data_IF_520581429756
#
_entry.id   IF_520581429756
#
_cell.length_a   1.000
_cell.length_b   1.000
_cell.length_c   1.000
_cell.angle_alpha   90.00
_cell.angle_beta   90.00
_cell.angle_gamma   90.00
#
_symmetry.space_group_name_H-M   'P 1'
#
loop_
_entity.id
_entity.type
_entity.pdbx_description
1 polymer ?
#
# COMPACT_ATOMS: atom_id res chain seq x y z
N UNK A 1 -6.01 -64.49 29.69
CA UNK A 1 -5.60 -62.99 29.88
C UNK A 1 -4.24 -62.54 30.43
N UNK A 2 -3.12 -62.10 29.86
CA UNK A 2 -1.86 -61.78 29.90
C UNK A 2 -1.76 -60.27 29.70
N UNK A 3 -1.25 -59.10 30.46
CA UNK A 3 -1.20 -57.98 30.25
C UNK A 3 0.10 -57.45 29.49
N UNK A 4 0.22 -57.03 28.61
CA UNK A 4 0.71 -56.09 28.02
C UNK A 4 1.50 -54.73 28.62
N UNK A 5 2.41 -54.51 28.86
CA UNK A 5 2.68 -53.17 28.47
C UNK A 5 4.28 -52.91 28.00
N UNK A 6 4.24 -52.74 26.59
CA UNK A 6 5.64 -52.21 26.24
C UNK A 6 5.94 -50.93 25.63
N UNK A 7 6.18 -49.73 26.54
CA UNK A 7 6.68 -48.64 26.11
C UNK A 7 7.76 -48.52 25.23
N UNK A 8 7.73 -47.92 24.24
CA UNK A 8 9.30 -47.36 23.41
C UNK A 8 8.49 -46.87 22.04
N UNK A 9 9.54 -45.93 21.81
CA UNK A 9 9.35 -44.23 21.42
C UNK A 9 9.58 -43.83 20.07
N UNK A 10 8.95 -43.04 19.62
CA UNK A 10 9.32 -42.20 17.99
C UNK A 10 9.12 -42.73 16.82
N UNK A 11 8.30 -42.92 16.06
CA UNK A 11 8.73 -41.95 14.86
C UNK A 11 7.87 -41.29 14.11
N UNK A 12 7.64 -40.10 13.01
CA UNK A 12 6.99 -38.75 12.57
C UNK A 12 6.23 -39.74 11.56
N UNK A 13 5.18 -39.08 11.39
CA UNK A 13 4.64 -38.95 9.85
C UNK A 13 3.14 -37.95 9.85
N UNK A 14 3.65 -36.70 10.31
CA UNK A 14 2.10 -35.65 9.88
C UNK A 14 2.03 -35.44 8.40
N UNK A 15 0.68 -36.38 7.89
CA UNK A 15 0.14 -35.92 6.60
C UNK A 15 -1.27 -35.93 6.62
N UNK A 16 -2.08 -35.23 6.11
CA UNK A 16 -1.83 -34.45 5.53
C UNK A 16 -3.46 -33.62 5.54
N UNK A 17 -3.51 -32.56 6.37
CA UNK A 17 -4.52 -31.28 5.87
C UNK A 17 -3.72 -30.47 5.03
N UNK A 18 -3.85 -30.74 3.82
CA UNK A 18 -3.50 -29.64 2.97
C UNK A 18 -4.78 -28.96 2.05
N UNK A 19 -5.52 -28.28 2.96
CA UNK A 19 -6.52 -27.25 2.43
C UNK A 19 -5.85 -26.37 2.29
N UNK A 20 -5.27 -26.23 0.83
CA UNK A 20 -4.94 -25.16 -0.04
C UNK A 20 -6.40 -24.17 -0.17
N UNK A 21 -6.12 -23.68 0.88
CA UNK A 21 -6.60 -21.92 0.77
C UNK A 21 -5.62 -20.91 -0.52
N UNK A 22 -5.85 -21.30 -1.29
CA UNK A 22 -5.37 -20.53 -1.96
C UNK A 22 -6.79 -19.14 -1.78
N UNK A 23 -5.54 -18.15 -1.29
CA UNK A 23 -6.11 -16.90 -0.88
C UNK A 23 -5.47 -15.85 -2.34
N UNK A 24 -6.48 -16.33 -3.38
CA UNK A 24 -6.96 -15.47 -4.27
C UNK A 24 -6.89 -14.53 -3.47
N UNK A 25 -6.09 -13.28 -3.13
CA UNK A 25 -6.61 -12.15 -3.25
C UNK A 25 -7.22 -11.38 -4.25
N UNK A 26 -8.47 -11.84 -4.31
CA UNK A 26 -9.05 -10.90 -4.83
C UNK A 26 -9.36 -9.47 -3.95
N UNK A 27 -8.97 -8.46 -4.94
CA UNK A 27 -9.16 -7.63 -4.51
C UNK A 27 -10.76 -6.90 -3.97
N UNK A 28 -10.96 -6.82 -3.04
CA UNK A 28 -12.27 -6.27 -2.32
C UNK A 28 -12.24 -5.24 -3.04
N UNK A 29 -13.56 -4.89 -4.03
CA UNK A 29 -13.32 -3.28 -4.23
C UNK A 29 -14.85 -3.71 -3.25
N UNK A 30 -14.27 -2.50 -2.17
CA UNK A 30 -15.45 -2.33 -1.10
C UNK A 30 -16.55 -1.37 -1.85
N UNK A 31 -17.52 -2.17 -2.06
CA UNK A 31 -18.85 -1.89 -2.37
C UNK A 31 -19.52 -0.33 -1.91
N UNK A 32 -19.40 0.68 -2.34
CA UNK A 32 -19.27 1.81 -1.76
C UNK A 32 -18.30 2.94 -1.76
N UNK A 33 -16.93 2.61 -2.33
CA UNK A 33 -15.73 3.77 -2.21
C UNK A 33 -15.42 3.92 -3.98
N UNK A 34 -15.63 5.00 -4.10
CA UNK A 34 -15.43 5.71 -5.57
C UNK A 34 -13.66 6.29 -5.67
N UNK A 35 -13.52 5.13 -6.39
CA UNK A 35 -11.30 5.80 -7.18
C UNK A 35 -11.74 7.16 -7.31
N UNK A 36 -11.19 7.78 -6.23
CA UNK A 36 -10.68 9.23 -6.70
C UNK A 36 -9.32 9.23 -8.00
N UNK A 37 -8.02 8.52 -7.45
CA UNK A 37 -7.26 8.94 -8.27
C UNK A 37 -6.76 7.79 -8.18
N UNK A 38 -5.63 7.16 -8.92
CA UNK A 38 -4.67 6.11 -8.76
C UNK A 38 -2.80 6.53 -9.34
N UNK A 39 -2.33 6.11 -8.93
CA UNK A 39 -0.66 6.46 -9.99
C UNK A 39 -0.41 5.02 -9.22
N UNK A 40 0.96 4.71 -10.50
CA UNK A 40 1.16 3.33 -10.57
C UNK A 40 2.76 3.49 -11.19
N UNK A 41 3.78 3.35 -10.52
CA UNK A 41 5.07 3.58 -10.81
C UNK A 41 5.84 2.08 -11.62
N UNK A 42 7.03 2.43 -12.17
CA UNK A 42 7.97 1.00 -12.28
C UNK A 42 9.13 1.30 -11.96
N UNK A 43 10.02 1.81 -10.41
CA UNK A 43 11.34 2.42 -10.49
C UNK A 43 11.95 1.61 -11.01
N UNK A 44 12.21 0.54 -11.25
CA UNK A 44 13.35 -0.51 -11.68
C UNK A 44 13.40 -0.92 -12.99
N UNK A 45 12.50 -0.64 -13.42
CA UNK A 45 11.85 -1.55 -14.89
C UNK A 45 13.07 -0.79 -16.17
N UNK A 46 13.61 0.23 -16.09
CA UNK A 46 14.59 0.27 -17.10
C UNK A 46 16.20 -0.65 -16.92
N UNK A 47 16.18 -1.41 -15.02
CA UNK A 47 17.66 -1.63 -15.05
C UNK A 47 17.39 -3.00 -15.00
N UNK A 48 16.29 -3.91 -15.22
CA UNK A 48 15.98 -5.34 -14.93
C UNK A 48 15.73 -6.00 -16.16
N UNK A 49 16.20 -7.32 -16.56
CA UNK A 49 16.28 -7.88 -17.59
C UNK A 49 15.10 -9.24 -17.95
N UNK A 50 14.29 -9.22 -16.72
CA UNK A 50 12.82 -9.60 -16.83
C UNK A 50 11.63 -9.03 -16.47
N UNK A 51 11.15 -9.17 -17.00
CA UNK A 51 9.53 -8.80 -16.68
C UNK A 51 8.68 -9.45 -14.97
N UNK A 52 9.29 -10.32 -14.83
CA UNK A 52 9.11 -10.90 -13.40
C UNK A 52 9.74 -10.30 -12.13
N UNK A 53 11.17 -9.21 -12.67
CA UNK A 53 11.68 -8.61 -11.75
C UNK A 53 11.55 -6.76 -11.59
N UNK A 54 10.09 -6.39 -12.59
CA UNK A 54 9.48 -5.67 -11.95
C UNK A 54 8.98 -4.90 -11.10
N UNK A 55 9.01 -4.05 -10.31
CA UNK A 55 8.26 -4.06 -9.04
C UNK A 55 7.89 -2.73 -9.35
N UNK A 56 6.47 -2.72 -8.92
CA UNK A 56 5.49 -1.67 -9.59
C UNK A 56 4.86 -0.94 -7.56
N UNK A 57 4.98 0.14 -7.39
CA UNK A 57 4.72 0.66 -6.66
C UNK A 57 3.34 1.52 -7.15
N UNK A 58 1.94 1.57 -6.34
CA UNK A 58 1.05 2.03 -6.37
C UNK A 58 0.19 2.48 -5.04
N UNK A 59 0.36 4.08 -5.74
CA UNK A 59 -0.86 4.94 -4.53
C UNK A 59 -2.39 4.79 -5.31
N UNK A 60 -3.22 4.62 -4.59
CA UNK A 60 -5.13 4.38 -4.87
C UNK A 60 -5.43 5.44 -3.55
N UNK A 61 -6.22 6.28 -4.41
CA UNK A 61 -6.97 6.91 -3.22
C UNK A 61 -8.57 7.17 -3.37
N UNK A 62 -9.41 6.51 -2.57
CA UNK A 62 -10.89 6.14 -2.74
C UNK A 62 -11.26 7.27 -1.51
N UNK A 63 -12.80 7.64 -2.15
CA UNK A 63 -13.34 8.58 -0.54
C UNK A 63 -14.96 7.31 -0.70
N UNK A 64 -15.32 7.20 0.61
CA UNK A 64 -16.26 6.24 0.71
C UNK A 64 -17.74 7.16 1.11
N UNK A 65 -18.72 6.79 1.02
CA UNK A 65 -19.96 7.84 0.66
C UNK A 65 -20.22 8.56 1.77
N UNK A 66 -19.55 8.82 3.34
CA UNK A 66 -19.49 9.61 4.14
C UNK A 66 -18.35 11.04 4.11
N UNK A 67 -17.83 10.91 3.09
CA UNK A 67 -16.59 11.47 2.62
C UNK A 67 -15.43 11.40 2.72
N UNK A 68 -14.99 10.11 3.94
CA UNK A 68 -13.93 9.83 4.17
C UNK A 68 -13.19 9.34 3.07
N UNK A 69 -11.52 9.89 2.94
CA UNK A 69 -10.69 9.41 2.04
C UNK A 69 -9.92 8.64 2.96
N UNK A 70 -9.55 7.42 1.81
CA UNK A 70 -8.82 6.35 1.86
C UNK A 70 -7.52 6.26 1.07
N UNK A 71 -6.15 6.92 1.18
CA UNK A 71 -4.60 6.85 0.68
C UNK A 71 -4.19 5.08 1.37
N UNK A 72 -3.91 4.29 -0.20
CA UNK A 72 -3.81 3.08 -0.10
C UNK A 72 -2.22 2.59 -0.83
N UNK A 73 -1.27 2.47 -0.61
CA UNK A 73 -0.05 2.34 -0.52
C UNK A 73 0.04 0.43 -1.14
N UNK A 74 0.29 0.37 -2.49
CA UNK A 74 0.76 -1.19 -2.46
C UNK A 74 2.49 -1.20 -3.34
N UNK A 75 2.69 -2.52 -3.27
CA UNK A 75 3.32 -3.10 -4.42
C UNK A 75 3.59 -3.90 -4.47
N UNK A 76 4.02 -4.58 -5.53
CA UNK A 76 4.39 -6.37 -5.67
C UNK A 76 5.52 -6.99 -5.22
N UNK A 77 6.14 -5.91 -4.37
CA UNK A 77 8.01 -6.28 -4.09
C UNK A 77 7.26 -7.28 -2.57
N UNK A 78 8.01 -8.07 -2.57
CA UNK A 78 7.61 -9.07 -1.25
C UNK A 78 8.38 -8.62 -0.13
N UNK A 79 9.08 -7.28 -0.22
CA UNK A 79 9.63 -6.19 0.90
C UNK A 79 8.59 -5.12 1.14
N UNK A 80 7.60 -5.13 0.64
CA UNK A 80 6.92 -4.01 0.95
C UNK A 80 5.57 -4.43 1.29
N UNK A 81 4.81 -4.13 2.85
CA UNK A 81 3.44 -4.78 3.25
C UNK A 81 2.66 -3.41 2.63
N UNK A 82 1.56 -3.96 2.42
CA UNK A 82 0.16 -2.52 2.00
C UNK A 82 0.26 -1.88 3.65
N UNK A 83 -0.03 -0.58 2.97
CA UNK A 83 -0.03 0.20 3.92
C UNK A 83 -1.19 1.41 3.49
N UNK A 84 -2.37 1.53 4.70
CA UNK A 84 -2.78 2.70 4.61
C UNK A 84 -3.20 3.49 5.29
N UNK A 85 -3.96 4.92 5.04
CA UNK A 85 -4.63 5.87 6.27
C UNK A 85 -5.59 6.34 5.57
N UNK A 86 -6.16 6.98 7.07
CA UNK A 86 -7.48 8.27 6.20
C UNK A 86 -7.16 9.73 6.50
N UNK A 87 -8.15 10.16 5.83
CA UNK A 87 -8.39 11.74 5.92
C UNK A 87 -9.62 12.03 6.00
N UNK A 88 -10.33 12.63 7.29
CA UNK A 88 -11.09 13.06 7.70
C UNK A 88 -11.85 14.10 6.87
N UNK A 89 -12.24 13.93 5.76
CA UNK A 89 -12.75 15.36 5.34
C UNK A 89 -14.13 15.05 4.19
N UNK A 90 -15.41 15.23 5.15
CA UNK A 90 -16.86 15.59 4.39
C UNK A 90 -17.23 15.84 3.67
N UNK A 91 -16.28 16.46 2.37
CA UNK A 91 -16.49 16.97 1.32
C UNK A 91 -15.87 16.39 0.10
N UNK A 92 -17.14 16.38 -1.09
CA UNK A 92 -16.16 15.70 -2.40
C UNK A 92 -15.36 15.50 -3.22
N UNK A 93 -14.37 14.72 -3.40
CA UNK A 93 -12.77 15.71 -4.16
C UNK A 93 -13.59 14.82 -5.68
N UNK A 94 -12.90 15.58 -6.41
CA UNK A 94 -11.98 14.74 -7.73
C UNK A 94 -10.22 14.97 -8.04
N UNK A 95 -10.05 13.89 -8.70
CA UNK A 95 -8.65 13.96 -9.34
C UNK A 95 -7.87 15.25 -9.70
N UNK A 96 -8.60 16.22 -9.55
CA UNK A 96 -8.01 17.69 -9.79
C UNK A 96 -7.42 18.12 -8.16
N UNK A 97 -8.25 17.53 -7.67
CA UNK A 97 -7.49 18.02 -5.75
C UNK A 97 -6.66 17.32 -5.58
N UNK A 98 -5.93 16.40 -6.32
CA UNK A 98 -5.15 15.36 -5.91
C UNK A 98 -4.05 15.44 -6.82
N UNK A 99 -2.62 15.49 -5.73
CA UNK A 99 -1.04 15.54 -6.37
C UNK A 99 -0.54 14.75 -5.78
N UNK A 100 0.51 13.73 -6.49
CA UNK A 100 1.22 12.74 -6.02
C UNK A 100 2.17 12.46 -6.87
N UNK A 101 3.31 13.40 -6.27
CA UNK A 101 4.68 13.42 -6.68
C UNK A 101 5.41 12.37 -6.76
N UNK A 102 6.03 11.70 -7.29
CA UNK A 102 7.39 10.42 -6.97
C UNK A 102 8.49 11.05 -7.00
N UNK A 103 9.00 10.98 -5.69
CA UNK A 103 10.73 11.20 -5.57
C UNK A 103 11.37 9.96 -5.20
N UNK A 104 12.73 10.75 -5.27
CA UNK A 104 14.13 9.53 -4.46
C UNK A 104 13.67 9.48 -3.35
N UNK A 105 14.38 8.61 -2.53
CA UNK A 105 14.94 8.88 -1.24
C UNK A 105 15.36 10.37 -0.47
N UNK A 106 15.87 10.66 -1.18
CA UNK A 106 16.92 12.18 -1.43
C UNK A 106 15.50 13.32 -1.74
N UNK A 107 14.30 12.96 -1.74
CA UNK A 107 13.29 14.14 -2.54
C UNK A 107 13.70 14.67 -3.16
N UNK A 108 14.32 14.14 -4.44
CA UNK A 108 14.27 14.93 -6.06
C UNK A 108 13.51 13.84 -6.64
N UNK A 109 12.73 14.13 -7.95
CA UNK A 109 12.66 13.60 -9.06
C UNK A 109 13.85 12.90 -10.21
N UNK A 110 14.74 13.52 -10.10
CA UNK A 110 15.67 12.80 -11.18
C UNK A 110 16.29 11.68 -10.52
N UNK A 111 16.36 10.25 -11.45
CA UNK A 111 16.25 9.15 -11.04
C UNK A 111 17.71 9.05 -12.09
N UNK A 112 18.43 7.93 -10.82
CA UNK A 112 19.33 6.59 -11.75
C UNK A 112 19.36 5.69 -10.99
N UNK A 113 20.35 4.18 -11.72
CA UNK A 113 19.93 3.11 -10.97
C UNK A 113 20.72 2.79 -9.01
N UNK A 114 20.86 3.61 -8.92
CA UNK A 114 21.20 3.58 -7.26
C UNK A 114 20.24 4.64 -6.65
N UNK A 115 19.52 5.54 -7.41
CA UNK A 115 18.86 6.74 -7.04
C UNK A 115 17.54 6.50 -7.69
N UNK A 116 16.43 5.70 -7.72
CA UNK A 116 15.62 4.95 -7.97
C UNK A 116 14.44 6.24 -7.21
N UNK A 117 12.98 6.34 -7.81
CA UNK A 117 12.03 6.59 -6.83
C UNK A 117 11.30 5.75 -5.67
N UNK A 118 10.90 5.90 -5.11
CA UNK A 118 10.81 5.07 -3.86
C UNK A 118 9.67 5.94 -2.32
N UNK A 119 9.93 7.35 -3.03
CA UNK A 119 8.67 7.89 -2.09
C UNK A 119 7.73 8.85 -2.78
N UNK A 120 6.21 8.39 -2.15
CA UNK A 120 5.18 8.97 -2.92
C UNK A 120 4.90 10.37 -2.04
N UNK A 121 5.32 11.58 -2.51
CA UNK A 121 4.23 12.89 -1.71
C UNK A 121 2.83 13.06 -2.21
N UNK A 122 2.15 12.61 -1.26
CA UNK A 122 0.58 12.76 -1.65
C UNK A 122 0.10 14.10 -1.10
N UNK A 123 -0.27 15.25 -1.77
CA UNK A 123 -1.11 16.18 -1.37
C UNK A 123 -2.75 16.00 -1.52
N UNK A 124 -3.58 16.49 -0.56
CA UNK A 124 -5.17 16.57 -1.06
C UNK A 124 -5.42 18.22 -0.26
N UNK A 125 -6.02 18.42 -1.78
CA UNK A 125 -6.42 20.33 -1.48
C UNK A 125 -7.61 20.32 -1.33
N UNK A 126 -8.41 21.35 -0.72
CA UNK A 126 -9.83 22.26 -1.23
C UNK A 126 -9.48 23.66 -2.01
N UNK A 127 -9.01 23.46 -3.27
CA UNK A 127 -9.35 24.43 -3.94
C UNK A 127 -7.62 24.76 -3.86
N UNK A 128 -7.30 26.03 -3.51
CA UNK A 128 -6.17 26.38 -2.62
C UNK A 128 -5.40 26.03 -1.41
N UNK A 129 -5.90 25.50 -0.76
CA UNK A 129 -5.57 24.64 0.62
C UNK A 129 -5.40 23.31 0.83
N UNK A 130 -4.37 23.47 1.46
CA UNK A 130 -3.69 21.93 1.83
C UNK A 130 -4.59 20.41 3.09
N UNK A 131 -5.06 20.31 2.70
CA UNK A 131 -6.41 19.83 3.61
C UNK A 131 -5.32 18.75 4.29
N UNK A 132 -4.55 17.87 3.53
CA UNK A 132 -3.71 16.96 4.11
C UNK A 132 -2.10 16.52 3.19
N UNK A 133 -1.17 16.50 3.55
CA UNK A 133 0.11 15.87 3.04
C UNK A 133 0.57 15.03 3.85
N UNK A 134 0.80 13.90 3.13
CA UNK A 134 1.63 12.82 3.65
C UNK A 134 2.81 12.14 2.70
N UNK A 135 4.03 11.89 3.11
CA UNK A 135 4.54 11.12 2.59
C UNK A 135 5.03 9.75 2.77
N UNK A 136 4.54 8.25 1.54
CA UNK A 136 5.07 7.20 1.88
C UNK A 136 5.81 6.88 1.07
N UNK A 137 7.03 6.29 2.36
CA UNK A 137 8.61 5.70 1.96
C UNK A 137 7.97 4.57 1.83
N UNK A 138 8.50 4.05 0.12
CA UNK A 138 8.40 2.09 0.35
C UNK A 138 9.75 1.57 0.38
N UNK A 139 10.57 2.52 0.41
CA UNK A 139 11.93 1.77 0.96
C UNK A 139 12.22 1.58 2.62
N UNK A 140 11.38 2.77 3.23
CA UNK A 140 11.59 2.48 4.72
C UNK A 140 10.14 1.96 5.45
N UNK A 141 9.11 2.08 4.90
CA UNK A 141 7.94 1.06 5.06
C UNK A 141 7.35 1.96 5.54
N UNK A 142 7.38 3.48 5.73
CA UNK A 142 7.26 4.46 6.66
C UNK A 142 5.68 5.88 6.08
N UNK A 143 5.00 5.92 6.95
CA UNK A 143 4.04 7.21 6.41
C UNK A 143 4.76 7.85 7.19
N UNK A 144 4.92 9.39 6.50
CA UNK A 144 4.95 10.83 7.34
C UNK A 144 3.81 11.68 6.79
N UNK A 145 3.55 12.19 8.18
CA UNK A 145 2.71 13.28 7.78
C UNK A 145 3.20 14.86 8.49
N UNK A 146 3.23 15.74 6.93
CA UNK A 146 3.45 16.55 7.01
C UNK A 146 2.73 17.59 7.52
N UNK A 147 1.53 17.77 7.28
CA UNK A 147 0.46 18.50 7.52
C UNK A 147 -0.96 17.80 7.71
N UNK A 148 -1.13 17.64 8.88
CA UNK A 148 -2.46 17.26 9.26
C UNK A 148 -3.49 18.52 9.41
N UNK A 149 -4.80 17.27 9.07
CA UNK A 149 -6.13 18.11 8.74
C UNK A 149 -6.69 18.81 9.37
N UNK A 150 -6.48 20.51 9.13
CA UNK A 150 -6.81 21.37 9.06
C UNK A 150 -8.20 21.61 9.04
N UNK A 151 -8.94 20.66 10.51
CA UNK A 151 -10.43 20.76 10.85
C UNK A 151 -10.77 22.51 11.04
N UNK A 152 -11.39 23.16 9.93
CA UNK A 152 -12.32 24.18 10.52
C UNK A 152 -12.99 23.73 10.94
N UNK A 153 -13.61 23.81 12.18
CA UNK A 153 -14.53 23.56 12.89
C UNK A 153 -15.83 24.55 12.77
N UNK A 154 -16.68 23.76 11.38
CA UNK A 154 -17.76 24.78 11.50
C UNK A 154 -19.10 24.31 11.90
#
# INVERSE_FOLDING_TARGET
MKKIKLLLIFFVICFSLVGCSSNNSQTEENIGEKVIFKSTISPNEEYVSSKDEIVNQTIKITQNEEGEIFVEASSNSAFFEKMSYSVEYYKEIDEKDVEVKWLTLMGSDKTSKENQLCVADIIIKDGAEVVSERKVNFAKKAIETIVEDVTSEQ
#
